data_IF_712840252161
#
_entry.id   IF_712840252161
#
_cell.length_a   1.000
_cell.length_b   1.000
_cell.length_c   1.000
_cell.angle_alpha   90.00
_cell.angle_beta   90.00
_cell.angle_gamma   90.00
#
_symmetry.space_group_name_H-M   'P 1'
#
loop_
_entity.id
_entity.type
_entity.pdbx_description
1 polymer ?
#
# COMPACT_ATOMS: atom_id res chain seq x y z
N UNK A 1 16.72 -0.22 -0.96
CA UNK A 1 15.96 -0.44 0.24
C UNK A 1 14.79 -1.72 -0.04
N UNK A 2 14.14 -1.29 -0.93
CA UNK A 2 12.68 -2.92 -1.07
C UNK A 2 13.50 -4.11 -1.96
N UNK A 3 14.77 -4.55 -1.42
CA UNK A 3 14.88 -6.02 -1.78
C UNK A 3 14.39 -7.16 -1.67
N UNK A 4 13.34 -6.75 -0.17
CA UNK A 4 12.73 -7.97 0.19
C UNK A 4 10.89 -7.77 0.26
N UNK A 5 10.16 -8.50 0.51
CA UNK A 5 8.99 -8.44 0.63
C UNK A 5 8.42 -7.85 1.94
N UNK A 6 8.93 -7.90 3.10
CA UNK A 6 9.21 -7.08 4.08
C UNK A 6 9.78 -5.90 4.26
N UNK A 7 10.93 -5.62 3.73
CA UNK A 7 11.37 -4.19 3.57
C UNK A 7 10.21 -3.41 2.99
N UNK A 8 9.58 -3.35 1.76
CA UNK A 8 8.56 -2.53 1.23
C UNK A 8 7.78 -2.25 1.74
N UNK A 9 7.26 -3.69 2.38
CA UNK A 9 6.04 -3.60 2.81
C UNK A 9 5.98 -2.63 4.61
N UNK A 10 6.45 -3.24 5.07
CA UNK A 10 7.15 -2.12 6.55
C UNK A 10 7.43 -0.45 6.34
N UNK A 11 8.40 -0.88 4.94
CA UNK A 11 8.48 0.93 4.69
C UNK A 11 6.96 1.61 4.78
N UNK A 12 6.15 1.30 3.42
CA UNK A 12 4.65 1.62 3.35
C UNK A 12 3.91 2.01 4.58
N UNK A 13 4.08 0.57 5.59
CA UNK A 13 2.65 0.77 6.64
C UNK A 13 3.50 2.23 7.50
N UNK A 14 4.81 2.26 7.80
CA UNK A 14 5.52 3.31 8.71
C UNK A 14 4.89 4.34 7.97
N UNK A 15 5.33 4.68 6.34
CA UNK A 15 4.76 5.81 5.59
C UNK A 15 3.15 6.18 5.94
N UNK A 16 2.87 5.60 5.85
CA UNK A 16 1.12 5.32 6.16
C UNK A 16 0.46 5.68 7.75
N UNK A 17 1.35 5.32 8.49
CA UNK A 17 1.28 5.51 10.02
C UNK A 17 1.69 7.44 10.20
N UNK A 18 2.54 7.59 9.25
CA UNK A 18 3.23 9.21 9.24
C UNK A 18 2.26 9.89 8.59
N UNK A 19 1.76 9.30 7.41
CA UNK A 19 0.96 10.51 7.45
C UNK A 19 -0.55 10.43 7.80
N UNK A 20 -0.98 9.42 8.54
CA UNK A 20 -2.06 9.43 9.20
C UNK A 20 -1.82 10.75 10.11
N UNK A 21 -0.47 10.70 10.84
CA UNK A 21 -0.52 11.78 11.47
C UNK A 21 -0.39 13.32 10.66
N UNK A 22 -0.20 13.47 9.80
CA UNK A 22 0.05 14.43 8.54
C UNK A 22 -1.25 14.81 8.42
N UNK A 23 -2.62 13.93 8.30
CA UNK A 23 -3.52 14.55 7.80
C UNK A 23 -4.56 14.85 9.69
N UNK A 24 -4.25 13.82 10.14
CA UNK A 24 -4.67 14.54 12.11
C UNK A 24 -4.49 15.79 11.95
N UNK A 25 -3.02 16.71 12.09
CA UNK A 25 -2.70 17.39 12.45
C UNK A 25 -3.04 18.48 11.45
N UNK A 26 -3.28 17.99 9.87
CA UNK A 26 -4.16 19.22 9.18
C UNK A 26 -5.40 19.60 9.57
N UNK A 27 -6.08 18.52 10.22
CA UNK A 27 -7.61 18.22 10.60
C UNK A 27 -7.73 19.26 11.85
N UNK A 28 -6.79 19.00 12.70
CA UNK A 28 -6.39 20.00 13.70
C UNK A 28 -6.35 21.08 13.81
N UNK A 29 -5.13 21.58 12.44
CA UNK A 29 -5.02 23.16 12.09
C UNK A 29 -6.38 23.60 11.61
N UNK A 30 -6.87 23.12 10.63
CA UNK A 30 -8.56 23.47 9.91
C UNK A 30 -9.09 24.32 11.29
N UNK A 31 -9.62 22.68 12.31
CA UNK A 31 -10.42 23.05 13.07
C UNK A 31 -10.33 24.48 14.25
N UNK A 32 -8.57 24.61 14.46
CA UNK A 32 -8.40 25.78 15.57
C UNK A 32 -8.10 26.59 14.97
N UNK A 33 -7.27 26.78 13.38
CA UNK A 33 -6.95 28.06 13.26
C UNK A 33 -7.04 28.45 11.22
N UNK A 34 -8.26 27.92 11.23
CA UNK A 34 -8.88 28.12 10.19
C UNK A 34 -7.66 27.39 8.55
N UNK A 35 -7.47 26.70 8.76
CA UNK A 35 -6.25 26.72 7.57
C UNK A 35 -6.32 25.06 6.90
N UNK A 36 -7.56 25.65 6.19
CA UNK A 36 -8.18 24.74 5.02
C UNK A 36 -6.96 23.73 4.28
N UNK A 37 -5.69 24.46 3.53
CA UNK A 37 -4.64 23.92 3.22
C UNK A 37 -4.03 23.20 3.49
N UNK A 38 -4.12 23.32 4.97
CA UNK A 38 -2.81 21.61 5.80
C UNK A 38 -3.58 20.41 5.70
N UNK A 39 -5.29 20.41 5.38
CA UNK A 39 -6.40 18.88 5.15
C UNK A 39 -5.84 18.96 3.35
N UNK A 40 -5.67 19.79 2.24
CA UNK A 40 -5.68 19.26 1.39
C UNK A 40 -4.01 19.18 1.37
N UNK A 41 -3.28 19.49 1.66
CA UNK A 41 -1.79 18.59 1.53
C UNK A 41 -1.81 17.40 2.57
N UNK A 42 -2.11 17.17 3.61
CA UNK A 42 -2.14 16.02 4.33
C UNK A 42 -2.62 15.26 3.86
N UNK A 43 -4.23 15.26 3.53
CA UNK A 43 -5.26 14.35 2.66
C UNK A 43 -4.62 13.84 1.56
N UNK A 44 -4.07 14.80 0.53
CA UNK A 44 -3.60 14.51 -0.48
C UNK A 44 -2.16 13.47 -0.34
N UNK A 45 -1.40 13.43 0.40
CA UNK A 45 0.06 12.72 0.99
C UNK A 45 -0.82 11.21 1.37
N UNK A 46 -1.35 11.33 2.55
CA UNK A 46 -2.29 10.22 3.15
C UNK A 46 -2.65 9.51 2.23
N UNK A 47 -3.59 9.97 0.89
CA UNK A 47 -4.78 9.47 0.33
C UNK A 47 -3.52 8.46 -1.09
N UNK A 48 -2.17 9.25 -1.31
CA UNK A 48 -1.37 8.28 -1.98
C UNK A 48 -0.40 7.38 -1.37
N UNK A 49 -0.20 7.73 -0.07
CA UNK A 49 0.40 6.38 0.69
C UNK A 49 -0.52 5.03 0.68
N UNK A 50 -1.91 5.69 1.22
CA UNK A 50 -2.45 4.72 1.34
C UNK A 50 -2.87 3.83 0.56
N UNK A 51 -2.95 4.13 -0.89
CA UNK A 51 -3.05 3.31 -2.41
C UNK A 51 -1.97 2.88 -2.26
N UNK A 52 -0.61 3.48 -1.95
CA UNK A 52 0.42 2.60 -2.21
C UNK A 52 0.76 1.66 -1.66
N UNK A 53 0.75 1.59 -0.09
CA UNK A 53 -0.02 0.50 0.92
C UNK A 53 -0.76 -0.46 0.53
N UNK A 54 -1.87 -0.38 -0.21
CA UNK A 54 -2.91 -1.05 -0.58
C UNK A 54 -2.24 -2.39 -1.63
N UNK A 55 -2.01 -1.62 -2.13
CA UNK A 55 -1.28 -2.25 -3.78
C UNK A 55 -0.15 -3.16 -3.46
N UNK A 56 0.69 -2.56 -2.55
CA UNK A 56 2.04 -3.46 -1.93
C UNK A 56 1.32 -4.98 -1.48
N UNK A 57 0.65 -4.39 -0.58
CA UNK A 57 -0.10 -5.41 0.01
C UNK A 57 -0.76 -6.60 -0.82
N UNK A 58 -1.18 -6.10 -1.96
CA UNK A 58 -1.69 -7.48 -3.04
C UNK A 58 -0.57 -8.05 -3.66
N UNK A 59 0.23 -7.29 -3.29
CA UNK A 59 1.68 -7.48 -4.50
C UNK A 59 2.32 -8.71 -3.37
N UNK A 60 2.48 -8.24 -2.38
CA UNK A 60 3.38 -9.41 -1.35
C UNK A 60 1.96 -10.48 -0.82
N UNK A 61 1.04 -10.21 -0.76
CA UNK A 61 0.09 -11.19 -0.34
C UNK A 61 -0.15 -12.52 -1.61
N UNK A 62 0.13 -11.64 -2.84
CA UNK A 62 0.78 -12.82 -4.24
C UNK A 62 1.94 -13.66 -4.10
N UNK A 63 2.92 -12.61 -3.69
CA UNK A 63 4.16 -13.18 -3.90
C UNK A 63 4.24 -14.22 -2.79
N UNK A 64 3.86 -13.94 -1.70
CA UNK A 64 4.09 -14.91 -0.72
C UNK A 64 2.76 -15.72 -0.48
N UNK A 65 1.99 -16.24 -1.27
CA UNK A 65 0.95 -16.88 -1.60
C UNK A 65 -0.16 -16.86 0.03
N UNK A 66 -0.59 -15.42 0.29
CA UNK A 66 -1.86 -15.58 1.32
C UNK A 66 -2.57 -16.05 0.95
N UNK A 67 -3.38 -16.43 2.10
CA UNK A 67 -4.88 -16.57 2.11
C UNK A 67 -5.77 -15.09 1.92
N UNK A 68 -6.73 -15.32 1.91
CA UNK A 68 -7.96 -14.26 1.62
C UNK A 68 -7.73 -13.27 2.97
N UNK A 69 -7.52 -13.79 4.45
CA UNK A 69 -7.71 -13.31 5.96
C UNK A 69 -6.77 -12.61 5.59
N UNK A 70 -5.49 -12.46 5.63
CA UNK A 70 -4.08 -11.72 5.96
C UNK A 70 -4.54 -10.48 5.05
N UNK A 71 -4.46 -10.94 3.79
CA UNK A 71 -5.27 -9.90 2.79
C UNK A 71 -5.76 -8.74 3.06
N UNK A 72 -6.76 -9.16 3.50
CA UNK A 72 -8.18 -8.58 3.52
C UNK A 72 -7.69 -7.84 5.20
N UNK A 73 -7.17 -8.58 6.28
CA UNK A 73 -6.28 -7.35 7.25
C UNK A 73 -5.80 -6.65 6.90
N UNK A 74 -4.89 -7.11 6.06
CA UNK A 74 -3.64 -5.96 5.73
C UNK A 74 -4.35 -4.44 4.72
N UNK A 75 -5.31 -4.73 3.55
CA UNK A 75 -6.40 -3.45 3.27
C UNK A 75 -7.11 -2.55 4.35
N UNK A 76 -7.69 -3.50 4.98
CA UNK A 76 -8.52 -3.12 6.06
C UNK A 76 -8.25 -2.30 6.83
N UNK A 77 -6.70 -2.57 7.29
CA UNK A 77 -5.54 -1.73 8.55
C UNK A 77 -5.36 -0.35 8.17
N UNK A 78 -5.55 -0.16 6.76
CA UNK A 78 -5.17 0.93 6.23
C UNK A 78 -6.25 2.45 6.39
N UNK A 79 -7.24 1.68 6.79
CA UNK A 79 -8.49 2.77 6.79
C UNK A 79 -8.62 3.20 7.94
N UNK A 80 -8.15 2.54 8.79
CA UNK A 80 -7.50 2.81 10.98
C UNK A 80 -6.47 3.40 11.14
N UNK A 81 -6.41 4.58 11.39
CA UNK A 81 -5.37 5.62 12.07
C UNK A 81 -4.68 4.20 12.71
N UNK A 82 -3.32 4.61 12.43
CA UNK A 82 -2.17 3.78 12.87
C UNK A 82 -2.01 2.05 12.73
N UNK A 83 -3.40 1.58 12.37
CA UNK A 83 -3.78 0.01 12.21
C UNK A 83 -2.79 -0.82 11.56
N UNK A 84 -1.98 -0.01 10.65
CA UNK A 84 -0.79 -0.82 9.78
C UNK A 84 0.45 -1.22 10.51
N UNK A 85 0.93 -0.45 11.38
CA UNK A 85 2.19 -0.92 12.18
C UNK A 85 1.55 -2.33 13.15
N UNK A 86 0.13 -2.57 13.91
CA UNK A 86 0.26 -3.78 14.72
C UNK A 86 -0.32 -4.75 13.37
N UNK A 87 -0.60 -4.45 12.52
CA UNK A 87 -1.07 -5.36 11.41
C UNK A 87 0.65 -5.84 10.85
N UNK A 88 1.58 -4.90 10.56
CA UNK A 88 2.85 -5.39 9.63
C UNK A 88 3.47 -6.32 11.20
N UNK A 89 3.43 -6.12 12.07
CA UNK A 89 3.98 -6.35 13.49
C UNK A 89 3.87 -8.06 13.40
N UNK A 90 1.89 -8.29 13.12
CA UNK A 90 1.11 -9.63 13.48
C UNK A 90 1.77 -10.61 11.96
N UNK A 91 1.74 -10.00 11.04
CA UNK A 91 2.46 -10.41 9.57
C UNK A 91 3.54 -10.89 9.91
N UNK A 92 4.35 -9.76 10.25
CA UNK A 92 5.98 -10.70 10.33
C UNK A 92 6.14 -11.63 11.39
N UNK A 93 5.11 -11.79 12.60
CA UNK A 93 5.34 -12.37 13.54
C UNK A 93 4.71 -13.70 13.30
N UNK A 94 4.02 -13.65 12.02
CA UNK A 94 2.86 -14.71 11.93
C UNK A 94 4.09 -15.69 10.34
N UNK A 95 5.34 -15.04 10.15
CA UNK A 95 6.06 -15.56 8.82
C UNK A 95 5.61 -15.09 8.09
N UNK A 96 4.27 -14.43 7.38
CA UNK A 96 3.87 -13.71 6.32
C UNK A 96 4.35 -12.89 5.71
N UNK A 97 5.36 -12.01 5.91
CA UNK A 97 6.62 -11.03 5.18
C UNK A 97 8.32 -11.70 4.68
N UNK A 98 8.08 -13.04 5.34
CA UNK A 98 9.33 -13.73 5.15
C UNK A 98 9.33 -14.30 4.08
N UNK A 99 10.72 -13.74 3.16
CA UNK A 99 11.23 -14.71 2.26
C UNK A 99 12.04 -13.67 1.42
N UNK A 100 12.04 -13.95 0.07
CA UNK A 100 12.71 -13.07 -1.04
C UNK A 100 11.79 -13.22 -2.31
N UNK A 101 11.81 -12.28 -2.85
CA UNK A 101 10.90 -11.89 -4.36
C UNK A 101 11.23 -13.18 -5.05
N UNK A 102 9.92 -13.76 -5.69
CA UNK A 102 10.09 -14.82 -6.66
C UNK A 102 10.17 -14.64 -7.85
N UNK A 103 11.33 -14.41 -8.33
CA UNK A 103 11.91 -14.00 -9.89
C UNK A 103 12.08 -14.96 -10.48
N UNK A 104 12.02 -16.34 -10.08
CA UNK A 104 12.03 -17.52 -10.96
C UNK A 104 10.74 -17.77 -10.70
N UNK A 105 10.36 -18.96 -11.80
CA UNK A 105 9.13 -19.84 -11.85
C UNK A 105 9.84 -21.08 -11.17
N UNK A 106 8.97 -21.47 -10.13
CA UNK A 106 9.19 -22.61 -9.32
C UNK A 106 8.41 -24.00 -9.99
N UNK A 107 8.24 -25.24 -9.34
CA UNK A 107 7.86 -26.41 -9.56
C UNK A 107 6.63 -26.41 -9.27
N UNK A 108 5.73 -25.02 -8.87
CA UNK A 108 4.46 -24.95 -8.70
C UNK A 108 3.67 -24.90 -9.76
N UNK A 109 2.40 -25.82 -10.16
CA UNK A 109 1.37 -25.64 -11.03
C UNK A 109 1.23 -24.51 -10.98
N UNK A 110 0.53 -23.55 -10.00
CA UNK A 110 0.32 -22.13 -9.92
C UNK A 110 1.21 -20.93 -10.67
N UNK A 111 2.40 -21.31 -10.69
CA UNK A 111 3.45 -20.18 -11.11
C UNK A 111 2.94 -20.12 -13.12
N UNK A 112 2.06 -21.25 -13.28
CA UNK A 112 2.11 -20.92 -15.02
C UNK A 112 0.94 -19.86 -14.99
N UNK A 113 0.30 -19.48 -14.27
CA UNK A 113 -1.11 -18.37 -14.35
C UNK A 113 0.50 -17.26 -14.72
N UNK A 114 -0.67 -16.54 -15.71
CA UNK A 114 -0.60 -15.12 -16.53
C UNK A 114 -0.07 -14.07 -15.61
N UNK A 115 -0.92 -14.49 -14.87
CA UNK A 115 -0.07 -13.04 -13.62
C UNK A 115 0.74 -13.15 -12.92
N UNK A 116 1.03 -14.50 -12.80
CA UNK A 116 2.50 -14.97 -12.16
C UNK A 116 3.37 -14.54 -12.69
N UNK A 117 3.33 -14.89 -14.22
CA UNK A 117 4.39 -14.69 -15.20
C UNK A 117 4.73 -12.98 -15.28
N UNK A 118 3.40 -12.30 -15.19
CA UNK A 118 3.83 -10.98 -15.31
C UNK A 118 4.05 -10.32 -13.88
N UNK A 119 3.59 -11.09 -13.09
CA UNK A 119 4.39 -10.32 -11.65
C UNK A 119 5.82 -10.29 -11.58
N UNK A 120 6.41 -11.48 -12.03
CA UNK A 120 7.75 -12.13 -12.31
C UNK A 120 8.49 -10.80 -13.10
N UNK A 121 7.93 -10.28 -14.67
CA UNK A 121 8.37 -9.37 -14.77
C UNK A 121 8.66 -8.21 -14.56
N UNK A 122 7.50 -7.50 -14.06
CA UNK A 122 7.57 -6.33 -12.68
C UNK A 122 9.24 -6.79 -11.94
N UNK A 123 8.73 -7.50 -11.30
CA UNK A 123 9.77 -7.94 -9.67
C UNK A 123 10.74 -8.11 -10.38
N UNK A 124 11.39 -8.11 -11.91
CA UNK A 124 12.60 -8.10 -12.43
C UNK A 124 12.96 -6.84 -13.01
N UNK A 125 12.16 -6.12 -12.91
CA UNK A 125 12.71 -4.52 -13.17
C UNK A 125 12.04 -3.33 -12.22
N UNK A 126 12.29 -3.64 -11.48
CA UNK A 126 12.13 -2.84 -10.18
C UNK A 126 11.67 -1.27 -10.41
N UNK A 127 12.26 -0.87 -11.20
CA UNK A 127 12.31 0.72 -11.49
C UNK A 127 11.11 0.73 -12.36
N UNK A 128 10.85 -0.30 -13.27
CA UNK A 128 8.87 -0.15 -13.93
C UNK A 128 8.25 -0.90 -13.25
N UNK A 129 8.45 -1.43 -12.23
CA UNK A 129 7.31 -1.58 -10.75
C UNK A 129 7.37 -0.50 -9.99
N UNK A 130 8.13 0.06 -9.76
CA UNK A 130 7.84 1.20 -8.89
C UNK A 130 6.75 2.66 -9.89
N UNK A 131 7.57 2.31 -11.22
CA UNK A 131 7.11 3.50 -12.08
C UNK A 131 5.36 3.02 -12.40
N UNK A 132 5.20 2.01 -12.72
CA UNK A 132 4.08 1.51 -12.63
C UNK A 132 3.13 1.06 -11.40
N UNK A 133 3.63 1.37 -10.24
CA UNK A 133 2.72 1.48 -8.99
C UNK A 133 2.41 2.80 -9.33
N UNK A 134 3.36 4.03 -8.78
CA UNK A 134 3.49 5.19 -8.91
C UNK A 134 2.30 5.85 -9.86
N UNK A 135 2.73 5.65 -11.17
CA UNK A 135 1.22 5.33 -12.35
C UNK A 135 -0.01 5.61 -12.20
N UNK A 136 -0.04 3.79 -11.35
CA UNK A 136 -1.57 3.43 -11.59
C UNK A 136 -2.20 3.77 -10.24
N UNK A 137 -1.26 4.32 -9.30
CA UNK A 137 -1.93 5.41 -7.53
C UNK A 137 -2.11 6.21 -8.22
N UNK A 138 -1.40 7.17 -8.67
CA UNK A 138 -1.65 8.13 -9.23
C UNK A 138 -2.81 8.47 -10.14
N UNK A 139 -2.67 7.75 -10.89
CA UNK A 139 -3.95 7.40 -11.47
C UNK A 139 -5.76 7.48 -11.13
N UNK A 140 -5.54 6.45 -10.35
CA UNK A 140 -6.32 6.76 -9.16
C UNK A 140 -7.04 7.10 -8.41
N UNK A 141 -5.80 7.85 -8.05
CA UNK A 141 -5.77 8.84 -6.85
C UNK A 141 -6.45 10.42 -7.87
N UNK A 142 -5.93 10.66 -8.86
CA UNK A 142 -6.21 11.53 -9.33
C UNK A 142 -8.14 11.76 -10.18
N UNK A 143 -8.40 10.46 -10.50
CA UNK A 143 -9.47 9.80 -10.65
C UNK A 143 -10.68 9.82 -9.21
N UNK A 144 -10.23 9.65 -8.22
CA UNK A 144 -10.70 9.87 -6.77
C UNK A 144 -11.16 11.32 -6.53
N UNK A 145 -9.92 12.22 -6.57
CA UNK A 145 -10.10 13.74 -7.00
C UNK A 145 -10.96 14.77 -7.88
N UNK A 146 -11.47 13.94 -8.70
CA UNK A 146 -12.37 14.43 -10.01
C UNK A 146 -13.49 14.16 -10.03
N UNK A 147 -13.47 12.92 -9.20
CA UNK A 147 -15.61 11.90 -8.59
C UNK A 147 -15.37 13.04 -7.40
N UNK A 148 -14.60 13.29 -6.79
CA UNK A 148 -15.11 13.96 -5.86
C UNK A 148 -16.01 12.88 -4.29
N UNK A 149 -16.18 13.52 -3.25
CA UNK A 149 -16.44 12.66 -2.25
C UNK A 149 -18.15 11.64 -2.95
N UNK A 150 -18.19 10.57 -2.32
CA UNK A 150 -19.29 9.49 -2.92
C UNK A 150 -20.10 10.38 -1.94
N UNK A 151 -21.29 10.87 -2.25
CA UNK A 151 -22.75 11.20 -1.87
C UNK A 151 -23.16 12.45 -2.35
N UNK A 152 -22.17 13.49 -2.94
CA UNK A 152 -22.43 14.59 -3.60
C UNK A 152 -22.71 15.87 -2.73
N UNK A 153 -22.19 16.45 -2.79
CA UNK A 153 -21.98 18.46 -2.22
C UNK A 153 -22.19 18.11 -0.69
#
# INVERSE_FOLDING_TARGET
MFRTPLTLFRTLAIAEAVSWTLLIAGLILRATVDLDIAVSIGGGIHGFVFLSYGATAVLVAKNNRWKAGPTITAIVSAVIPYATIPTEIWLHRAGRLVGAWRLQAGDDPRDAAWHDRFMRLLLRRPWLLALLLVGVVALVFVMLLMLGPPGGK
#
